data_IF_987748101306
#
_entry.id   IF_987748101306
#
_cell.length_a   1.000
_cell.length_b   1.000
_cell.length_c   1.000
_cell.angle_alpha   90.00
_cell.angle_beta   90.00
_cell.angle_gamma   90.00
#
_symmetry.space_group_name_H-M   'P 1'
#
loop_
_entity.id
_entity.type
_entity.pdbx_description
1 polymer ?
#
# COMPACT_ATOMS: atom_id res chain seq x y z
N UNK A 1 2.06 -23.16 6.53
CA UNK A 1 3.19 -23.67 6.48
C UNK A 1 4.07 -22.51 5.45
N UNK A 2 5.09 -22.23 6.23
CA UNK A 2 6.13 -21.35 5.62
C UNK A 2 6.63 -21.98 4.42
N UNK A 3 6.52 -23.08 4.15
CA UNK A 3 7.17 -23.58 2.80
C UNK A 3 5.78 -23.30 1.40
N UNK A 4 4.80 -23.36 2.12
CA UNK A 4 4.01 -22.14 0.98
C UNK A 4 3.66 -20.79 0.65
N UNK A 5 4.48 -20.30 1.50
CA UNK A 5 4.61 -18.90 1.70
C UNK A 5 5.77 -18.56 0.73
N UNK A 6 6.66 -19.80 0.70
CA UNK A 6 8.46 -19.58 -0.20
C UNK A 6 7.43 -19.69 -1.38
N UNK A 7 6.80 -21.06 -1.76
CA UNK A 7 6.54 -21.20 -3.21
C UNK A 7 6.08 -19.89 -3.54
N UNK A 8 4.86 -19.31 -3.13
CA UNK A 8 4.35 -18.15 -3.79
C UNK A 8 4.75 -16.61 -3.46
N UNK A 9 6.14 -16.88 -2.97
CA UNK A 9 6.75 -15.02 -2.61
C UNK A 9 7.89 -15.09 -3.64
N UNK A 10 8.03 -16.43 -4.53
CA UNK A 10 9.43 -16.77 -5.70
C UNK A 10 10.73 -16.58 -4.71
N UNK A 11 10.80 -16.45 -3.62
CA UNK A 11 12.17 -15.46 -3.04
C UNK A 11 12.95 -16.80 -1.72
N UNK A 12 13.91 -17.13 -1.70
CA UNK A 12 14.74 -18.52 -0.86
C UNK A 12 14.34 -18.18 0.49
N UNK A 13 13.83 -19.47 1.12
CA UNK A 13 13.38 -19.57 1.98
C UNK A 13 14.02 -18.84 3.64
N UNK A 14 15.41 -18.79 3.67
CA UNK A 14 16.30 -17.79 3.98
C UNK A 14 15.02 -16.06 4.45
N UNK A 15 15.31 -15.62 3.46
CA UNK A 15 14.55 -14.48 2.75
C UNK A 15 13.36 -14.60 3.67
N UNK A 16 12.32 -15.36 3.18
CA UNK A 16 10.69 -15.34 3.55
C UNK A 16 10.57 -15.68 5.39
N UNK A 17 11.54 -16.48 5.75
CA UNK A 17 11.41 -16.39 7.27
C UNK A 17 12.02 -15.26 7.86
N UNK A 18 12.82 -14.55 7.33
CA UNK A 18 13.32 -12.90 7.54
C UNK A 18 12.28 -12.03 7.25
N UNK A 19 11.25 -12.04 6.64
CA UNK A 19 10.25 -10.94 6.16
C UNK A 19 9.27 -11.45 7.28
N UNK A 20 9.13 -12.89 7.33
CA UNK A 20 8.00 -13.13 8.23
C UNK A 20 7.94 -12.85 9.56
N UNK A 21 9.36 -12.75 9.90
CA UNK A 21 9.70 -12.49 11.34
C UNK A 21 9.65 -11.10 11.55
N UNK A 22 10.17 -10.15 10.41
CA UNK A 22 10.15 -8.73 10.68
C UNK A 22 8.73 -8.08 10.63
N UNK A 23 7.41 -8.96 9.73
CA UNK A 23 6.31 -8.22 9.77
C UNK A 23 5.67 -8.69 10.63
N UNK A 24 5.93 -10.03 12.00
CA UNK A 24 5.65 -10.17 13.01
C UNK A 24 5.62 -9.59 13.97
N UNK A 25 7.16 -9.30 14.20
CA UNK A 25 7.96 -7.67 15.21
C UNK A 25 6.89 -6.76 14.67
N UNK A 26 6.90 -6.38 13.84
CA UNK A 26 5.77 -4.85 13.42
C UNK A 26 4.26 -5.08 13.52
N UNK A 27 4.01 -6.06 14.14
CA UNK A 27 2.50 -6.73 14.33
C UNK A 27 1.91 -7.40 13.32
N UNK A 28 2.30 -6.79 11.57
CA UNK A 28 1.05 -7.28 10.63
C UNK A 28 0.65 -8.94 10.50
N UNK A 29 1.81 -9.54 10.99
CA UNK A 29 1.46 -10.98 11.11
C UNK A 29 1.43 -11.71 12.36
N UNK A 30 0.54 -12.47 12.43
CA UNK A 30 0.80 -13.81 14.23
C UNK A 30 1.23 -14.97 13.54
N UNK A 31 1.83 -15.65 14.14
CA UNK A 31 1.96 -17.24 14.38
C UNK A 31 1.37 -17.73 15.44
N UNK A 32 1.15 -19.18 15.09
CA UNK A 32 0.76 -19.99 15.81
C UNK A 32 1.55 -21.23 15.29
N UNK A 33 2.12 -21.78 16.49
CA UNK A 33 2.60 -23.09 16.55
C UNK A 33 1.78 -23.85 15.59
N UNK A 34 1.59 -25.11 15.36
CA UNK A 34 1.05 -26.87 14.95
C UNK A 34 2.17 -27.64 14.94
N UNK A 35 1.94 -28.32 16.11
CA UNK A 35 3.63 -29.32 15.93
C UNK A 35 4.75 -28.87 15.73
N UNK A 36 5.26 -29.34 14.42
CA UNK A 36 6.80 -28.98 14.12
C UNK A 36 6.28 -28.21 13.25
N UNK A 37 4.91 -27.26 12.94
CA UNK A 37 4.91 -26.55 11.86
C UNK A 37 4.25 -24.79 12.66
N UNK A 38 5.10 -24.29 12.22
CA UNK A 38 4.45 -22.55 12.44
C UNK A 38 3.42 -22.17 11.29
N UNK A 39 2.30 -21.75 11.41
CA UNK A 39 1.42 -21.61 10.39
C UNK A 39 1.02 -19.70 10.79
N UNK A 40 1.09 -18.50 9.60
CA UNK A 40 1.20 -17.41 9.70
C UNK A 40 0.24 -17.04 9.31
N UNK A 41 -0.86 -16.05 9.51
CA UNK A 41 -1.61 -15.68 9.21
C UNK A 41 -1.65 -14.01 9.32
N UNK A 42 -2.32 -13.14 8.32
CA UNK A 42 -2.30 -11.55 8.45
C UNK A 42 -3.47 -11.01 9.20
N UNK A 43 -2.60 -10.29 10.16
CA UNK A 43 -3.58 -8.83 10.83
C UNK A 43 -4.81 -8.15 9.68
N UNK A 44 -5.46 -7.88 9.70
CA UNK A 44 -5.89 -7.03 9.27
C UNK A 44 -6.46 -5.56 9.84
N UNK A 45 -5.76 -5.71 11.29
CA UNK A 45 -5.98 -3.90 12.41
C UNK A 45 -4.50 -3.18 11.91
N UNK A 46 -3.54 -3.89 11.62
CA UNK A 46 -2.00 -3.17 11.45
C UNK A 46 -2.07 -2.18 9.78
N UNK A 47 -3.15 -2.96 9.15
CA UNK A 47 -3.67 -2.30 7.33
C UNK A 47 -3.73 -1.08 7.80
N UNK A 48 -5.29 -1.55 8.48
CA UNK A 48 -6.30 -0.42 8.56
C UNK A 48 -5.96 1.22 9.48
N UNK A 49 -5.09 0.72 10.35
CA UNK A 49 -4.02 2.09 10.98
C UNK A 49 -3.32 2.71 10.16
N UNK A 50 -2.78 2.04 9.54
CA UNK A 50 -1.76 2.35 8.40
C UNK A 50 -2.56 3.12 6.96
N UNK A 51 -4.12 2.80 6.79
CA UNK A 51 -5.29 3.28 5.76
C UNK A 51 -5.34 4.77 6.57
N UNK A 52 -5.69 4.51 7.75
CA UNK A 52 -6.33 5.88 8.18
C UNK A 52 -4.77 6.54 8.14
N UNK A 53 -4.25 6.46 8.72
CA UNK A 53 -2.73 7.29 8.93
C UNK A 53 -2.45 7.95 7.22
N UNK A 54 -3.14 7.29 5.95
CA UNK A 54 -2.78 7.46 4.67
C UNK A 54 -3.78 8.60 4.46
N UNK A 55 -4.85 8.66 4.93
CA UNK A 55 -5.96 8.95 4.25
C UNK A 55 -5.89 10.36 4.52
N UNK A 56 -5.59 11.35 5.58
CA UNK A 56 -4.83 12.66 5.36
C UNK A 56 -4.02 12.95 4.08
N UNK A 57 -3.34 12.29 3.71
CA UNK A 57 -2.35 12.57 2.67
C UNK A 57 -2.97 12.51 1.59
N UNK A 58 -4.09 10.85 1.31
CA UNK A 58 -4.64 11.29 0.31
C UNK A 58 -5.82 12.00 -0.32
N UNK A 59 -6.17 12.69 0.76
CA UNK A 59 -6.91 14.12 0.52
C UNK A 59 -5.98 15.80 0.27
N UNK A 60 -5.02 15.79 0.57
CA UNK A 60 -3.87 16.34 0.22
C UNK A 60 -3.96 16.52 -1.13
N UNK A 61 -3.32 14.89 -1.66
CA UNK A 61 -2.50 14.94 -2.83
C UNK A 61 -3.46 15.25 -4.03
N UNK A 62 -4.83 14.50 -3.53
CA UNK A 62 -6.45 15.03 -4.46
C UNK A 62 -6.92 16.03 -4.63
N UNK A 63 -6.80 17.03 -3.72
CA UNK A 63 -6.83 18.74 -3.47
C UNK A 63 -5.89 19.22 -4.45
N UNK A 64 -4.94 18.67 -4.63
CA UNK A 64 -3.77 19.25 -5.19
C UNK A 64 -3.66 19.16 -6.97
N UNK A 65 -3.86 17.77 -7.27
CA UNK A 65 -4.34 17.20 -8.44
C UNK A 65 -6.05 18.18 -8.93
N UNK A 66 -6.81 18.32 -8.29
CA UNK A 66 -8.17 18.88 -8.70
C UNK A 66 -7.69 20.64 -9.15
N UNK A 67 -6.93 20.90 -8.12
CA UNK A 67 -6.50 22.45 -8.26
C UNK A 67 -5.56 22.37 -9.89
N UNK A 68 -4.90 21.66 -10.16
CA UNK A 68 -3.83 21.62 -10.92
C UNK A 68 -4.41 21.06 -12.71
N UNK A 69 -5.70 20.42 -12.35
CA UNK A 69 -6.65 20.20 -13.47
C UNK A 69 -7.24 21.29 -13.65
N UNK A 70 -7.72 22.13 -12.77
CA UNK A 70 -8.81 23.26 -12.96
C UNK A 70 -7.86 24.18 -13.68
N UNK A 71 -6.58 24.71 -13.38
CA UNK A 71 -5.58 25.76 -14.24
C UNK A 71 -5.16 25.47 -15.31
N UNK A 72 -5.33 23.99 -15.52
CA UNK A 72 -5.18 23.61 -16.76
C UNK A 72 -6.16 23.77 -17.85
N UNK A 73 -7.54 23.22 -17.19
CA UNK A 73 -8.63 23.72 -17.78
C UNK A 73 -8.48 25.49 -18.46
N UNK A 74 -8.86 26.56 -17.15
CA UNK A 74 -8.39 27.65 -17.89
C UNK A 74 -7.54 28.13 -18.48
N UNK A 75 -6.04 27.50 -18.88
CA UNK A 75 -5.17 27.54 -19.70
C UNK A 75 -5.51 27.65 -21.63
N UNK A 76 -6.51 25.97 -21.32
CA UNK A 76 -6.92 25.79 -22.73
C UNK A 76 -8.20 26.78 -22.92
N UNK A 77 -9.05 26.99 -22.27
CA UNK A 77 -10.55 27.68 -22.84
C UNK A 77 -9.58 29.00 -23.41
N UNK A 78 -8.57 29.50 -22.73
CA UNK A 78 -7.87 30.88 -22.86
C UNK A 78 -6.99 31.05 -24.31
N UNK A 79 -6.58 29.83 -24.60
CA UNK A 79 -5.74 29.61 -25.50
C UNK A 79 -6.89 29.19 -26.92
N UNK A 80 -7.93 28.60 -27.13
CA UNK A 80 -8.98 28.64 -27.40
C UNK A 80 -9.95 29.97 -27.74
N UNK A 81 -10.22 30.84 -26.77
CA UNK A 81 -10.48 32.41 -26.88
C UNK A 81 -9.84 33.26 -28.42
N UNK A 82 -8.46 33.40 -27.56
CA UNK A 82 -7.78 33.71 -28.85
C UNK A 82 -7.80 33.57 -29.83
N UNK A 83 -7.69 31.83 -30.21
CA UNK A 83 -7.16 31.50 -31.46
C UNK A 83 -8.89 31.72 -32.36
N UNK A 84 -10.20 32.50 -31.63
CA UNK A 84 -11.43 32.70 -32.25
C UNK A 84 -11.28 34.52 -32.18
N UNK A 85 -10.65 35.10 -31.87
CA UNK A 85 -10.55 36.45 -31.83
C UNK A 85 -9.82 37.04 -33.07
#
# INVERSE_FOLDING_TARGET
PVGVVVDKAGIHQSGVSRHLRILQEAGFVTVRPDGQRRLYALKPEPFEELGDWLAPYRKLWEARLDRFEAALKKKTERTEKEKKK
#
